data_IF_931528806926
#
_entry.id   IF_931528806926
#
_cell.length_a   1.000
_cell.length_b   1.000
_cell.length_c   1.000
_cell.angle_alpha   90.00
_cell.angle_beta   90.00
_cell.angle_gamma   90.00
#
_symmetry.space_group_name_H-M   'P 1'
#
loop_
_entity.id
_entity.type
_entity.pdbx_description
1 polymer ?
#
# COMPACT_ATOMS: atom_id res chain seq x y z
N UNK A 1 -4.55 -10.90 -13.12
CA UNK A 1 -3.18 -10.89 -13.08
C UNK A 1 -2.49 -9.70 -12.50
N UNK A 2 -1.84 -9.29 -12.35
CA UNK A 2 -1.02 -8.07 -11.56
C UNK A 2 0.87 -8.28 -11.51
N UNK A 3 1.43 -8.03 -12.28
CA UNK A 3 2.66 -8.19 -12.79
C UNK A 3 3.65 -7.70 -11.51
N UNK A 4 4.38 -9.20 -11.89
CA UNK A 4 5.83 -9.42 -10.81
C UNK A 4 6.44 -7.89 -10.43
N UNK A 5 6.52 -7.57 -9.31
CA UNK A 5 7.72 -6.73 -8.93
C UNK A 5 8.37 -5.97 -9.90
N UNK A 6 9.12 -5.25 -10.18
CA UNK A 6 10.42 -4.66 -11.17
C UNK A 6 11.56 -5.13 -9.83
N UNK A 7 12.62 -4.88 -10.42
CA UNK A 7 13.91 -4.80 -9.98
C UNK A 7 14.87 -2.95 -10.00
N UNK A 8 15.06 -2.76 -9.27
CA UNK A 8 15.74 -0.99 -9.55
C UNK A 8 17.13 -1.45 -9.19
N UNK A 9 17.88 -0.94 -9.72
CA UNK A 9 19.52 -1.06 -10.30
C UNK A 9 19.78 0.53 -9.63
N UNK A 10 20.51 0.61 -8.53
CA UNK A 10 21.21 2.00 -8.45
C UNK A 10 22.11 2.52 -9.64
N UNK A 11 21.87 3.84 -10.13
CA UNK A 11 22.68 4.58 -11.02
C UNK A 11 24.08 4.89 -10.86
N UNK A 12 24.23 5.23 -9.32
CA UNK A 12 25.29 6.24 -8.77
C UNK A 12 25.42 5.13 -7.35
N UNK A 13 26.75 5.74 -6.51
CA UNK A 13 26.81 5.40 -5.08
C UNK A 13 25.95 6.32 -4.55
N UNK A 14 25.91 5.99 -3.11
CA UNK A 14 25.37 6.68 -1.87
C UNK A 14 24.03 7.46 -2.29
N UNK A 15 23.11 6.45 -3.03
CA UNK A 15 21.85 6.79 -2.98
C UNK A 15 21.05 5.66 -1.96
N UNK A 16 19.88 6.38 -1.99
CA UNK A 16 19.21 6.08 -0.59
C UNK A 16 18.18 5.55 -0.75
N UNK A 17 17.76 4.28 0.26
CA UNK A 17 15.92 3.26 -0.65
C UNK A 17 15.11 4.87 -0.57
N UNK A 18 15.08 5.62 0.32
CA UNK A 18 14.30 6.87 0.32
C UNK A 18 14.27 7.06 -1.08
N UNK A 19 15.35 7.23 -1.94
CA UNK A 19 15.59 8.08 -2.82
C UNK A 19 15.01 6.78 -3.84
N UNK A 20 15.48 5.59 -4.08
CA UNK A 20 14.84 4.38 -4.78
C UNK A 20 13.68 4.05 -4.95
N UNK A 21 12.73 4.34 -3.45
CA UNK A 21 11.42 4.04 -3.21
C UNK A 21 10.43 5.38 -3.96
N UNK A 22 11.11 6.79 -4.00
CA UNK A 22 10.78 7.84 -4.59
C UNK A 22 10.46 7.71 -5.72
N UNK A 23 11.72 7.30 -7.00
CA UNK A 23 12.05 7.19 -8.24
C UNK A 23 11.10 5.80 -8.92
N UNK A 24 10.55 4.84 -7.78
CA UNK A 24 9.95 3.77 -8.33
C UNK A 24 8.57 3.76 -8.29
N UNK A 25 8.15 4.92 -7.41
CA UNK A 25 6.99 5.30 -7.22
C UNK A 25 6.40 3.65 -6.03
N UNK A 26 6.92 3.88 -5.15
CA UNK A 26 6.76 2.83 -4.04
C UNK A 26 7.06 2.46 -3.02
N UNK A 27 6.24 2.31 -2.09
CA UNK A 27 6.55 2.46 -0.28
C UNK A 27 7.93 2.19 0.00
N UNK A 28 8.51 3.09 1.36
CA UNK A 28 9.73 3.53 1.49
C UNK A 28 10.06 1.90 2.41
N UNK A 29 8.82 1.92 3.19
CA UNK A 29 9.08 0.38 4.80
C UNK A 29 8.34 -0.84 3.75
N UNK A 30 7.90 -0.63 2.78
CA UNK A 30 7.83 -1.94 2.10
C UNK A 30 9.16 -2.43 1.35
N UNK A 31 9.59 -1.00 0.54
CA UNK A 31 11.00 -1.41 -0.06
C UNK A 31 12.21 -2.28 0.85
N UNK A 32 11.92 -1.67 1.87
CA UNK A 32 13.28 -1.91 3.20
C UNK A 32 12.81 -3.45 3.52
N UNK A 33 11.60 -3.57 3.77
CA UNK A 33 11.13 -4.90 4.29
C UNK A 33 11.89 -5.96 3.51
N UNK A 34 11.16 -5.79 2.36
CA UNK A 34 11.50 -6.98 1.07
C UNK A 34 13.19 -7.15 0.88
N UNK A 35 13.61 -6.61 0.91
CA UNK A 35 15.11 -6.39 0.71
C UNK A 35 16.08 -6.58 1.89
N UNK A 36 15.53 -6.70 2.82
CA UNK A 36 16.15 -7.18 4.17
C UNK A 36 16.38 -8.90 4.63
N UNK A 37 16.23 -9.17 3.33
CA UNK A 37 16.58 -10.88 3.22
C UNK A 37 18.20 -10.85 2.85
N UNK A 38 18.14 -10.33 1.40
CA UNK A 38 19.50 -10.31 1.11
C UNK A 38 20.45 -9.11 1.58
N UNK A 39 20.46 -7.93 2.02
CA UNK A 39 20.79 -6.76 2.35
C UNK A 39 20.38 -6.71 4.47
N UNK A 40 20.98 -7.62 5.19
CA UNK A 40 20.34 -7.77 6.52
C UNK A 40 20.35 -6.08 7.24
N UNK A 41 21.71 -5.32 7.05
CA UNK A 41 21.71 -4.62 7.43
C UNK A 41 20.80 -2.78 6.98
N UNK A 42 20.05 -3.11 6.54
CA UNK A 42 19.61 -2.28 5.22
C UNK A 42 18.41 -1.61 6.07
N UNK A 43 18.66 -0.81 6.29
CA UNK A 43 17.58 0.65 6.59
C UNK A 43 17.34 1.80 5.47
N UNK A 44 16.57 2.58 6.08
CA UNK A 44 16.01 3.96 5.38
C UNK A 44 17.50 4.55 4.95
N UNK A 45 18.06 4.81 5.94
CA UNK A 45 19.73 5.70 5.45
C UNK A 45 20.79 4.96 5.29
N UNK A 46 20.52 3.76 4.68
CA UNK A 46 21.77 3.21 4.17
C UNK A 46 22.01 3.98 2.61
N UNK A 47 23.73 4.06 2.44
CA UNK A 47 23.88 4.18 1.56
C UNK A 47 24.21 3.13 0.56
N UNK A 48 23.31 2.68 -0.54
CA UNK A 48 23.48 1.90 -1.48
C UNK A 48 24.73 2.22 -2.51
N UNK A 49 25.40 1.36 -2.81
CA UNK A 49 26.67 1.18 -3.84
C UNK A 49 26.44 1.37 -5.37
N UNK A 50 26.65 2.10 -5.89
CA UNK A 50 26.19 1.63 -7.38
C UNK A 50 26.17 0.15 -8.00
N UNK A 51 25.22 -0.12 -9.05
CA UNK A 51 24.21 -1.49 -9.14
C UNK A 51 24.25 -2.34 -7.65
N UNK A 52 23.79 -1.86 -7.02
CA UNK A 52 22.86 -2.71 -5.96
C UNK A 52 21.62 -2.79 -6.39
N UNK A 53 21.40 -3.54 -6.24
CA UNK A 53 19.93 -4.56 -6.72
C UNK A 53 18.41 -4.55 -5.65
N UNK A 54 17.70 -4.01 -5.33
CA UNK A 54 16.62 -3.70 -4.75
C UNK A 54 15.35 -4.44 -5.71
N UNK A 55 14.76 -5.31 -4.80
CA UNK A 55 13.53 -5.85 -5.47
C UNK A 55 12.38 -4.98 -5.19
N UNK A 56 11.62 -4.46 -5.95
CA UNK A 56 10.77 -3.30 -6.32
C UNK A 56 9.22 -4.36 -5.70
N UNK A 57 8.22 -3.55 -5.06
CA UNK A 57 6.94 -4.44 -5.06
C UNK A 57 5.94 -3.84 -6.38
N UNK A 58 5.12 -5.52 -6.94
CA UNK A 58 4.29 -5.70 -7.95
C UNK A 58 4.21 -4.25 -8.30
N UNK A 59 4.33 -3.92 -9.55
CA UNK A 59 3.75 -2.24 -9.96
C UNK A 59 1.75 -2.51 -10.86
N UNK A 60 0.83 -1.50 -10.91
CA UNK A 60 0.23 -1.30 -11.17
C UNK A 60 -1.04 -1.32 -9.53
N UNK A 61 -0.36 -1.68 -8.30
CA UNK A 61 -0.83 -0.57 -7.23
C UNK A 61 -0.53 0.44 -6.74
N UNK A 62 -1.53 1.57 -7.88
CA UNK A 62 -1.01 3.08 -7.64
C UNK A 62 -1.82 3.70 -6.75
N UNK A 63 -1.49 4.50 -5.91
CA UNK A 63 -2.26 5.15 -4.83
C UNK A 63 -2.92 6.19 -6.26
N UNK A 64 -4.03 6.20 -6.66
CA UNK A 64 -4.91 7.39 -7.52
C UNK A 64 -4.70 8.03 -6.71
N UNK A 65 -3.94 9.56 -6.34
CA UNK A 65 -3.86 10.79 -6.15
C UNK A 65 -4.57 11.39 -7.29
N UNK A 66 -6.21 11.87 -6.69
CA UNK A 66 -6.91 12.31 -7.89
C UNK A 66 -6.39 13.81 -8.31
N UNK A 67 -6.43 14.04 -9.70
CA UNK A 67 -5.87 14.99 -10.84
C UNK A 67 -7.02 16.36 -9.67
N UNK A 68 -5.86 17.53 -8.99
CA UNK A 68 -6.52 18.66 -8.97
C UNK A 68 -7.07 19.27 -9.95
N UNK A 69 -8.45 19.60 -9.83
CA UNK A 69 -9.16 20.20 -11.21
C UNK A 69 -8.63 20.94 -12.04
N UNK A 70 -8.28 21.24 -12.93
CA UNK A 70 -8.41 22.19 -13.75
C UNK A 70 -7.33 22.54 -15.36
N UNK A 71 -7.73 20.86 -15.49
CA UNK A 71 -7.35 21.13 -16.94
C UNK A 71 -7.98 20.83 -18.36
N UNK A 72 -8.74 21.40 -19.37
CA UNK A 72 -9.93 21.14 -19.97
C UNK A 72 -10.25 20.15 -20.48
N UNK A 73 -11.02 19.08 -20.82
CA UNK A 73 -11.71 18.12 -21.88
C UNK A 73 -11.88 18.62 -23.23
N UNK A 74 -10.89 18.47 -24.19
CA UNK A 74 -11.51 18.27 -25.80
C UNK A 74 -10.47 17.53 -26.46
N UNK A 75 -10.35 16.54 -26.56
CA UNK A 75 -10.03 15.37 -28.05
C UNK A 75 -10.41 14.00 -27.96
N UNK A 76 -11.04 13.95 -28.84
CA UNK A 76 -11.90 12.75 -29.73
C UNK A 76 -11.24 11.49 -30.01
N UNK A 77 -11.89 10.45 -29.86
CA UNK A 77 -11.34 9.35 -29.82
C UNK A 77 -10.77 8.79 -30.65
N UNK A 78 -9.44 8.34 -31.19
CA UNK A 78 -8.65 7.82 -31.83
C UNK A 78 -8.57 6.16 -31.64
N UNK A 79 -9.06 5.56 -32.62
CA UNK A 79 -9.21 4.09 -33.05
C UNK A 79 -7.91 3.52 -32.55
N UNK A 80 -7.81 2.75 -31.82
CA UNK A 80 -6.54 1.76 -31.34
C UNK A 80 -6.28 1.20 -33.09
N UNK A 81 -5.27 0.82 -33.16
CA UNK A 81 -4.64 0.02 -34.14
C UNK A 81 -4.82 -1.93 -33.35
N UNK A 82 -4.75 -2.42 -34.23
CA UNK A 82 -4.07 -3.89 -33.26
C UNK A 82 -2.72 -4.44 -32.86
N UNK A 83 -2.52 -4.39 -31.91
CA UNK A 83 -1.38 -4.73 -31.60
C UNK A 83 -1.27 -6.30 -31.09
N UNK A 84 -0.49 -7.55 -31.43
CA UNK A 84 -0.23 -8.71 -31.82
C UNK A 84 0.73 -8.63 -30.02
N UNK A 85 0.16 -9.23 -29.38
CA UNK A 85 1.14 -8.99 -28.09
C UNK A 85 1.98 -10.46 -28.45
N UNK A 86 3.01 -10.09 -28.18
CA UNK A 86 4.38 -11.39 -28.09
C UNK A 86 3.99 -12.51 -26.76
N UNK A 87 3.55 -13.80 -27.48
CA UNK A 87 3.47 -14.66 -26.29
C UNK A 87 5.23 -14.56 -25.53
N UNK A 88 5.03 -14.91 -24.15
CA UNK A 88 6.38 -14.94 -23.02
C UNK A 88 6.69 -16.49 -22.91
N UNK A 89 8.13 -16.69 -22.89
CA UNK A 89 8.14 -17.72 -22.47
C UNK A 89 7.95 -18.47 -20.86
N UNK A 90 7.23 -19.42 -20.58
CA UNK A 90 7.45 -19.64 -19.17
C UNK A 90 8.72 -19.91 -18.26
N UNK A 91 9.22 -19.31 -17.75
CA UNK A 91 10.03 -19.83 -16.69
C UNK A 91 10.31 -18.20 -15.88
N UNK A 92 9.53 -18.19 -14.97
CA UNK A 92 10.12 -17.92 -13.08
C UNK A 92 9.34 -18.32 -12.38
N UNK A 93 8.67 -19.10 -11.39
CA UNK A 93 7.64 -19.20 -10.09
C UNK A 93 7.35 -17.54 -9.86
N UNK A 94 6.40 -17.65 -9.28
CA UNK A 94 5.53 -16.62 -8.32
C UNK A 94 5.84 -16.43 -7.19
N UNK A 95 6.58 -15.22 -6.92
CA UNK A 95 7.25 -14.82 -5.93
C UNK A 95 6.69 -14.19 -4.57
N UNK A 96 5.32 -14.26 -4.68
CA UNK A 96 4.39 -13.34 -3.72
C UNK A 96 3.67 -14.13 -2.98
N UNK A 97 3.28 -15.38 -3.70
CA UNK A 97 2.40 -16.40 -3.24
C UNK A 97 3.11 -17.61 -2.57
N UNK A 98 4.36 -16.95 -2.37
CA UNK A 98 5.19 -17.60 -0.85
C UNK A 98 3.96 -17.29 1.13
N UNK A 99 4.01 -19.02 1.11
CA UNK A 99 3.64 -18.74 2.53
C UNK A 99 4.01 -17.95 3.71
N UNK A 100 3.02 -17.35 4.50
CA UNK A 100 3.04 -16.63 5.24
C UNK A 100 4.37 -17.13 6.30
N UNK A 101 5.05 -16.08 5.81
CA UNK A 101 6.67 -16.34 6.69
C UNK A 101 6.48 -15.83 7.95
N UNK A 102 7.28 -15.97 9.36
CA UNK A 102 6.86 -15.42 10.65
C UNK A 102 7.87 -14.49 10.55
N UNK A 103 8.84 -13.88 10.04
CA UNK A 103 8.75 -12.27 9.64
C UNK A 103 8.08 -11.36 9.23
N UNK A 104 7.39 -11.78 8.03
CA UNK A 104 6.34 -11.02 7.49
C UNK A 104 4.91 -10.70 8.38
N UNK A 105 4.59 -11.48 9.50
CA UNK A 105 3.84 -11.33 10.41
C UNK A 105 4.43 -10.25 11.84
N UNK A 106 5.21 -10.14 12.00
CA UNK A 106 6.47 -10.17 12.88
C UNK A 106 6.15 -8.25 11.92
N UNK A 107 6.49 -8.08 10.91
CA UNK A 107 6.47 -6.86 10.56
C UNK A 107 5.28 -6.39 10.56
N UNK A 108 3.58 -6.78 9.84
CA UNK A 108 2.71 -6.59 9.75
C UNK A 108 2.82 -6.26 11.18
N UNK A 109 2.47 -7.23 12.57
CA UNK A 109 2.35 -6.81 13.52
C UNK A 109 3.18 -5.46 14.32
N UNK A 110 4.75 -5.08 13.81
CA UNK A 110 5.06 -3.89 14.10
C UNK A 110 4.18 -3.00 13.54
N UNK A 111 3.91 -2.63 12.18
CA UNK A 111 3.39 -1.81 11.11
C UNK A 111 1.83 -1.13 11.90
N UNK A 112 0.94 -2.30 12.61
CA UNK A 112 -0.66 -2.13 13.22
C UNK A 112 0.54 -1.52 14.90
N UNK A 113 1.00 -1.87 15.37
CA UNK A 113 1.11 -1.55 16.56
C UNK A 113 1.71 -0.13 16.54
N UNK A 114 2.52 0.29 15.41
CA UNK A 114 3.22 1.74 15.09
C UNK A 114 1.96 2.56 14.51
N UNK A 115 0.92 1.93 14.19
CA UNK A 115 -0.35 2.82 13.49
C UNK A 115 -1.31 3.40 14.79
N UNK A 116 -1.31 2.20 15.49
CA UNK A 116 -2.79 2.21 16.61
C UNK A 116 -1.79 3.05 17.79
N UNK A 117 -0.65 3.61 17.81
CA UNK A 117 0.52 4.11 19.08
C UNK A 117 0.23 5.92 18.35
N UNK A 118 0.38 5.55 17.16
CA UNK A 118 0.14 7.29 16.68
C UNK A 118 -1.21 7.81 16.68
N UNK A 119 -0.62 9.03 17.50
CA UNK A 119 -2.00 9.98 18.20
C UNK A 119 -3.05 10.48 17.08
N UNK A 120 -2.64 10.66 15.99
CA UNK A 120 -3.72 10.87 14.72
C UNK A 120 -4.51 9.94 14.33
N UNK A 121 -4.46 8.60 14.71
CA UNK A 121 -5.50 7.49 14.83
C UNK A 121 -6.35 6.76 15.75
N UNK A 122 -6.47 7.87 16.82
CA UNK A 122 -7.78 7.53 17.96
C UNK A 122 -9.06 7.78 17.13
N UNK A 123 -9.29 8.00 15.85
CA UNK A 123 -10.55 7.98 14.89
C UNK A 123 -10.72 6.84 14.50
N UNK A 124 -9.86 5.52 14.55
CA UNK A 124 -9.31 4.76 13.44
C UNK A 124 -9.39 3.52 14.71
N UNK A 125 -8.86 3.20 15.43
CA UNK A 125 -8.87 2.35 16.42
C UNK A 125 -9.92 0.96 17.10
N UNK A 126 -11.33 1.98 16.58
CA UNK A 126 -11.96 0.91 16.86
C UNK A 126 -12.98 1.11 15.36
N UNK A 127 -14.15 0.08 15.29
CA UNK A 127 -15.71 0.38 14.21
C UNK A 127 -15.92 1.68 14.70
N UNK A 128 -16.37 2.18 13.57
CA UNK A 128 -17.37 3.40 13.86
C UNK A 128 -18.75 3.16 14.26
N UNK A 129 -19.62 3.71 15.26
CA UNK A 129 -20.71 3.19 15.76
C UNK A 129 -21.54 3.51 14.79
N UNK A 130 -21.75 3.66 13.49
CA UNK A 130 -22.82 5.22 13.04
C UNK A 130 -24.22 4.85 13.50
N UNK A 131 -24.54 3.12 13.75
CA UNK A 131 -26.05 3.10 14.04
C UNK A 131 -26.21 3.82 15.45
N UNK A 132 -25.47 4.01 15.97
CA UNK A 132 -25.30 4.87 17.72
C UNK A 132 -25.38 6.40 17.08
N UNK A 133 -24.70 6.92 16.55
CA UNK A 133 -24.54 7.59 15.96
C UNK A 133 -25.35 8.73 15.14
N UNK A 134 -26.42 7.80 14.55
CA UNK A 134 -27.68 7.90 13.52
C UNK A 134 -27.09 8.28 12.32
N UNK A 135 -26.13 7.99 11.87
CA UNK A 135 -25.54 7.83 10.24
C UNK A 135 -26.39 6.49 9.72
N UNK A 136 -27.42 7.30 9.03
CA UNK A 136 -27.99 6.47 7.80
C UNK A 136 -26.93 6.02 7.10
N UNK A 137 -26.36 6.83 6.25
CA UNK A 137 -25.62 6.49 4.63
C UNK A 137 -24.54 5.68 5.31
N UNK A 138 -23.94 5.83 6.39
CA UNK A 138 -22.61 5.43 6.23
C UNK A 138 -22.09 3.78 5.63
N UNK A 139 -23.13 2.92 6.04
CA UNK A 139 -22.62 1.80 4.95
C UNK A 139 -22.95 1.85 3.39
N UNK A 140 -23.84 2.92 3.14
CA UNK A 140 -23.88 3.57 1.30
C UNK A 140 -22.55 3.90 1.11
N UNK A 141 -22.24 4.91 1.65
CA UNK A 141 -20.76 5.48 1.28
C UNK A 141 -18.86 4.41 1.86
N UNK A 142 -19.35 3.51 2.56
CA UNK A 142 -18.36 3.10 3.23
C UNK A 142 -18.65 1.59 2.85
N UNK A 143 -18.80 0.81 2.21
CA UNK A 143 -19.74 -0.27 1.90
C UNK A 143 -18.92 -1.33 2.80
N UNK A 144 -17.85 -1.35 2.80
CA UNK A 144 -16.75 -2.43 3.88
C UNK A 144 -16.10 -1.56 4.88
N UNK A 145 -16.72 -0.89 6.24
CA UNK A 145 -16.44 -0.68 7.16
C UNK A 145 -15.48 -1.55 7.85
N UNK A 146 -14.19 -0.79 8.24
CA UNK A 146 -12.93 -1.24 8.84
C UNK A 146 -12.25 -0.89 9.39
N UNK A 147 -11.55 -0.67 11.06
CA UNK A 147 -10.77 -0.48 11.65
C UNK A 147 -9.39 -0.88 12.05
N UNK A 148 -8.30 -0.46 13.01
CA UNK A 148 -7.06 -0.93 13.72
C UNK A 148 -7.74 -2.01 14.52
N UNK A 149 -8.58 -2.54 15.38
CA UNK A 149 -8.87 -3.55 16.23
C UNK A 149 -9.50 -4.56 15.19
N UNK A 150 -10.40 -4.27 14.28
CA UNK A 150 -10.70 -5.75 13.44
C UNK A 150 -9.57 -5.99 12.87
N UNK A 151 -8.35 -5.06 12.03
CA UNK A 151 -7.21 -5.79 11.39
C UNK A 151 -6.93 -6.47 12.00
N UNK A 152 -6.49 -6.30 13.57
CA UNK A 152 -5.88 -6.90 14.65
C UNK A 152 -5.94 -7.92 14.75
N UNK A 153 -7.23 -8.19 14.97
CA UNK A 153 -8.11 -9.72 14.92
C UNK A 153 -8.28 -10.48 13.82
N UNK A 154 -7.93 -9.98 12.64
CA UNK A 154 -7.99 -11.06 11.56
C UNK A 154 -6.79 -11.16 11.59
N UNK A 155 -5.96 -9.87 12.24
CA UNK A 155 -4.43 -10.98 11.77
C UNK A 155 -4.02 -11.98 13.02
N UNK A 156 -4.60 -11.65 14.03
CA UNK A 156 -4.55 -12.78 15.05
C UNK A 156 -5.23 -14.21 14.80
N UNK A 157 -6.24 -14.09 14.08
CA UNK A 157 -7.15 -15.15 14.06
C UNK A 157 -6.64 -16.14 12.12
N UNK A 158 -5.30 -15.68 11.99
CA UNK A 158 -4.97 -16.20 10.67
C UNK A 158 -5.67 -15.87 9.58
N UNK A 159 -6.60 -15.17 9.37
CA UNK A 159 -7.73 -14.81 8.50
C UNK A 159 -6.74 -14.01 6.98
N UNK A 160 -6.16 -13.37 7.60
CA UNK A 160 -5.22 -13.49 6.19
C UNK A 160 -4.15 -13.94 6.00
N UNK A 161 -4.05 -14.53 4.86
CA UNK A 161 -3.31 -15.58 3.54
C UNK A 161 -2.47 -14.99 3.31
N UNK A 162 -2.21 -13.53 3.07
CA UNK A 162 -0.85 -12.82 2.37
C UNK A 162 -1.05 -11.53 3.08
N UNK A 163 0.26 -11.04 3.21
CA UNK A 163 0.42 -9.44 3.75
C UNK A 163 -0.18 -8.26 3.26
N UNK A 164 -0.51 -8.71 1.83
CA UNK A 164 -1.33 -7.70 0.80
C UNK A 164 -2.93 -7.61 1.04
N UNK A 165 -3.54 -8.50 2.12
CA UNK A 165 -4.56 -8.53 2.79
C UNK A 165 -4.89 -7.97 3.67
N UNK A 166 -4.05 -7.94 4.65
CA UNK A 166 -4.08 -6.55 5.90
C UNK A 166 -3.87 -5.41 5.65
N UNK A 167 -3.06 -5.18 4.37
CA UNK A 167 -2.56 -4.08 3.66
C UNK A 167 -3.97 -3.56 3.14
N UNK A 168 -4.30 -4.26 2.32
CA UNK A 168 -5.58 -3.62 1.83
C UNK A 168 -6.88 -3.10 3.01
N UNK A 169 -7.06 -4.14 3.69
CA UNK A 169 -7.34 -3.14 4.65
C UNK A 169 -7.43 -2.41 5.45
N UNK A 170 -5.83 -1.85 6.08
CA UNK A 170 -5.41 -1.17 6.40
C UNK A 170 -5.85 0.22 5.55
N UNK A 171 -5.53 -0.08 4.19
CA UNK A 171 -6.41 1.61 3.11
C UNK A 171 -7.68 1.33 3.20
N UNK A 172 -8.50 0.55 3.59
CA UNK A 172 -9.84 0.44 3.38
C UNK A 172 -10.32 1.55 4.54
N UNK A 173 -9.73 1.60 5.72
CA UNK A 173 -9.91 2.11 7.33
C UNK A 173 -9.66 4.05 6.60
N UNK A 174 -8.40 4.27 6.13
CA UNK A 174 -8.73 5.88 5.54
C UNK A 174 -9.18 6.01 4.29
N UNK A 175 -9.73 5.20 3.43
CA UNK A 175 -10.38 5.49 2.12
C UNK A 175 -11.89 5.76 2.71
N UNK A 176 -12.70 4.62 3.53
CA UNK A 176 -13.80 4.93 4.29
C UNK A 176 -14.28 6.56 5.16
N UNK A 177 -12.65 6.75 5.71
CA UNK A 177 -12.76 7.82 6.21
C UNK A 177 -12.63 9.27 5.43
N UNK A 178 -11.69 9.25 4.18
CA UNK A 178 -12.19 10.45 3.26
C UNK A 178 -12.72 10.28 2.62
N UNK A 179 -13.99 9.32 1.76
CA UNK A 179 -15.48 9.14 1.36
C UNK A 179 -16.07 9.40 2.31
N UNK A 180 -16.55 9.79 3.35
CA UNK A 180 -17.25 9.87 4.04
C UNK A 180 -17.46 11.33 4.96
N UNK A 181 -16.06 11.57 5.52
CA UNK A 181 -15.77 12.70 6.11
C UNK A 181 -15.34 13.99 5.28
N UNK A 182 -16.17 14.95 5.63
CA UNK A 182 -15.38 16.43 4.49
C UNK A 182 -13.92 16.67 5.17
N UNK A 183 -13.20 17.03 4.21
CA UNK A 183 -11.75 17.56 4.23
C UNK A 183 -11.50 18.58 5.02
N UNK A 184 -12.63 19.50 6.28
CA UNK A 184 -12.42 19.85 7.04
C UNK A 184 -12.26 19.12 8.41
N UNK A 185 -12.54 18.27 7.88
CA UNK A 185 -12.99 17.19 9.54
C UNK A 185 -11.44 16.74 9.83
N UNK A 186 -11.19 16.39 11.41
CA UNK A 186 -9.99 15.63 11.73
C UNK A 186 -10.12 14.33 10.73
N UNK A 187 -11.06 13.11 10.71
CA UNK A 187 -10.87 11.97 10.45
C UNK A 187 -10.28 12.00 9.26
N UNK A 188 -11.00 12.98 7.68
CA UNK A 188 -10.62 12.89 6.64
C UNK A 188 -9.27 13.50 6.78
N UNK A 189 -8.43 14.45 7.26
CA UNK A 189 -7.31 15.13 7.36
C UNK A 189 -6.59 13.87 8.25
N UNK A 190 -7.00 13.16 8.91
CA UNK A 190 -5.78 12.04 9.71
C UNK A 190 -5.45 10.78 8.37
N UNK A 191 -6.47 10.98 7.75
CA UNK A 191 -6.34 9.79 6.54
C UNK A 191 -5.38 9.92 5.48
N UNK A 192 -4.86 11.12 5.57
CA UNK A 192 -4.33 11.62 4.36
C UNK A 192 -2.69 11.47 4.65
N UNK A 193 -2.37 10.66 4.83
CA UNK A 193 -0.94 10.04 5.19
C UNK A 193 -0.23 9.51 4.21
#
# INVERSE_FOLDING_TARGET
QLPDGGTHVTEQDDMTPRQVASAAGVDLDLLVMINKKNYKSLTKLSKLLRNTKLRLPPQGVRFERKPVHGAPQDVAPVASPDIKLREFEKEDEVWWDTEWSTEMVLACNNLLRKLKRNRISSDFLEPVPYAQLGLEDYLTICPTPMDLSTVENKLESEEYTTPRQMLDDVRMIFTNAMNYNNVEQSQHRNAIL
#
